data_IF_315938204081
#
_entry.id   IF_315938204081
#
_cell.length_a   1.000
_cell.length_b   1.000
_cell.length_c   1.000
_cell.angle_alpha   90.00
_cell.angle_beta   90.00
_cell.angle_gamma   90.00
#
_symmetry.space_group_name_H-M   'P 1'
#
loop_
_entity.id
_entity.type
_entity.pdbx_description
1 polymer ?
#
# COMPACT_ATOMS: atom_id res chain seq x y z
N UNK A 1 20.21 -24.50 8.49
CA UNK A 1 18.90 -25.37 8.86
C UNK A 1 18.64 -24.63 10.28
N UNK A 2 19.38 -24.71 11.27
CA UNK A 2 19.39 -24.30 12.79
C UNK A 2 19.52 -22.31 12.60
N UNK A 3 20.13 -21.73 11.91
CA UNK A 3 19.88 -20.24 11.68
C UNK A 3 18.73 -19.75 10.87
N UNK A 4 17.91 -20.56 9.89
CA UNK A 4 17.17 -20.49 9.40
C UNK A 4 16.10 -20.47 10.43
N UNK A 5 15.53 -21.98 11.30
CA UNK A 5 14.50 -21.77 12.29
C UNK A 5 14.91 -20.51 13.35
N UNK A 6 16.19 -20.37 13.40
CA UNK A 6 16.40 -18.48 14.75
C UNK A 6 15.65 -17.70 13.87
N UNK A 7 15.74 -17.65 12.74
CA UNK A 7 15.36 -16.37 12.05
C UNK A 7 13.99 -16.53 11.79
N UNK A 8 13.44 -17.25 11.71
CA UNK A 8 11.69 -17.21 11.36
C UNK A 8 10.88 -17.28 12.65
N UNK A 9 11.56 -17.74 14.20
CA UNK A 9 11.48 -17.38 15.44
C UNK A 9 11.08 -16.12 15.69
N UNK A 10 12.73 -15.37 15.20
CA UNK A 10 12.82 -13.89 15.90
C UNK A 10 11.51 -13.13 15.11
N UNK A 11 11.22 -13.65 14.40
CA UNK A 11 10.00 -12.82 13.18
C UNK A 11 8.92 -12.87 13.93
N UNK A 12 8.50 -14.22 13.66
CA UNK A 12 7.20 -14.92 14.90
C UNK A 12 7.08 -13.98 16.25
N UNK A 13 8.10 -13.83 17.19
CA UNK A 13 7.79 -13.32 18.21
C UNK A 13 7.42 -11.81 17.71
N UNK A 14 8.21 -11.06 16.66
CA UNK A 14 7.88 -9.54 16.79
C UNK A 14 6.77 -9.34 16.20
N UNK A 15 5.89 -10.49 15.61
CA UNK A 15 5.05 -10.14 14.99
C UNK A 15 3.86 -10.54 15.80
N UNK A 16 4.04 -11.80 16.53
CA UNK A 16 3.37 -12.01 17.98
C UNK A 16 3.44 -10.53 18.84
N UNK A 17 4.03 -9.83 19.14
CA UNK A 17 4.51 -8.85 19.39
C UNK A 17 3.31 -7.76 19.23
N UNK A 18 3.28 -7.58 18.16
CA UNK A 18 2.76 -6.14 17.69
C UNK A 18 1.15 -6.86 17.49
N UNK A 19 1.01 -8.01 17.21
CA UNK A 19 -0.83 -8.30 17.39
C UNK A 19 -1.24 -7.86 18.68
N UNK A 20 -0.54 -8.55 19.52
CA UNK A 20 -1.12 -8.17 21.07
C UNK A 20 -1.23 -6.67 21.28
N UNK A 21 -1.20 -5.73 20.74
CA UNK A 21 -1.17 -4.26 20.62
C UNK A 21 -2.69 -4.21 19.87
N UNK A 22 -3.20 -4.80 19.03
CA UNK A 22 -4.31 -4.54 18.08
C UNK A 22 -5.34 -3.90 18.86
N UNK A 23 -6.32 -3.12 18.27
CA UNK A 23 -7.20 -2.76 18.42
C UNK A 23 -8.64 -4.04 19.02
N UNK A 24 -8.50 -3.53 20.87
CA UNK A 24 -9.33 -4.61 21.21
C UNK A 24 -10.98 -4.25 20.55
N UNK A 25 -11.80 -5.95 21.21
CA UNK A 25 -12.77 -5.29 20.39
C UNK A 25 -13.49 -4.17 21.50
N UNK A 26 -13.46 -3.43 22.30
CA UNK A 26 -14.78 -2.88 23.14
C UNK A 26 -13.70 -1.70 22.39
N UNK A 27 -12.37 -1.20 22.24
CA UNK A 27 -12.42 -0.29 21.75
C UNK A 27 -12.46 -0.36 20.18
N UNK A 28 -12.92 -0.93 19.42
CA UNK A 28 -13.61 -0.91 17.96
C UNK A 28 -14.41 -0.16 18.38
N UNK A 29 -15.76 -1.03 19.26
CA UNK A 29 -17.11 -0.42 19.57
C UNK A 29 -17.22 0.73 20.10
N UNK A 30 -16.13 1.33 20.44
CA UNK A 30 -16.17 3.32 20.97
C UNK A 30 -16.01 3.75 19.76
N UNK A 31 -14.75 3.18 18.64
CA UNK A 31 -14.87 3.60 17.16
C UNK A 31 -15.88 3.66 16.37
N UNK A 32 -16.62 2.78 16.16
CA UNK A 32 -18.00 2.60 15.82
C UNK A 32 -18.88 4.16 15.78
N UNK A 33 -18.91 4.15 17.13
CA UNK A 33 -19.74 5.81 17.80
C UNK A 33 -19.26 6.93 17.25
N UNK A 34 -17.80 6.72 16.79
CA UNK A 34 -17.33 7.77 16.21
C UNK A 34 -17.85 8.78 15.29
N UNK A 35 -17.82 10.47 15.47
CA UNK A 35 -18.66 11.19 14.52
C UNK A 35 -17.73 12.21 13.89
N UNK A 36 -16.67 12.26 14.30
CA UNK A 36 -15.61 13.55 14.42
C UNK A 36 -13.97 12.48 13.69
N UNK A 37 -13.25 13.00 13.60
CA UNK A 37 -11.98 12.25 13.26
C UNK A 37 -11.04 12.80 14.79
N UNK A 38 -11.48 13.85 15.12
CA UNK A 38 -10.60 14.17 16.64
C UNK A 38 -11.32 12.94 17.30
N UNK A 39 -12.44 12.72 17.91
CA UNK A 39 -13.03 11.23 18.60
C UNK A 39 -11.88 9.93 18.27
N UNK A 40 -12.32 9.68 17.35
CA UNK A 40 -11.00 8.90 16.05
C UNK A 40 -9.73 8.72 17.11
N UNK A 41 -9.08 10.29 16.94
CA UNK A 41 -7.92 10.55 17.35
C UNK A 41 -7.33 10.22 18.72
N UNK A 42 -8.31 11.01 19.56
CA UNK A 42 -8.31 10.17 21.38
C UNK A 42 -8.66 9.24 21.20
N UNK A 43 -9.26 8.01 20.97
CA UNK A 43 -9.39 6.45 21.08
C UNK A 43 -8.47 5.62 20.63
N UNK A 44 -7.57 6.37 19.42
CA UNK A 44 -6.21 5.57 19.75
C UNK A 44 -4.72 6.51 20.36
N UNK A 45 -5.67 6.90 21.14
CA UNK A 45 -4.28 7.37 22.06
C UNK A 45 -3.75 5.97 22.65
N UNK A 46 -2.45 5.90 23.45
CA UNK A 46 -1.59 4.78 23.76
C UNK A 46 -1.28 3.59 22.76
N UNK A 47 -2.22 3.26 21.78
CA UNK A 47 -1.72 2.48 20.32
C UNK A 47 -0.24 2.93 19.43
N UNK A 48 -0.02 1.98 18.69
CA UNK A 48 0.92 1.92 17.54
C UNK A 48 0.98 2.94 16.68
N UNK A 49 -0.53 3.56 16.48
CA UNK A 49 -1.41 4.55 15.32
C UNK A 49 -0.96 6.34 16.12
N UNK A 50 -0.68 6.32 17.42
CA UNK A 50 -0.93 7.20 18.16
C UNK A 50 0.44 8.36 17.66
N UNK A 51 1.82 7.79 17.25
CA UNK A 51 2.52 8.60 16.85
C UNK A 51 2.47 9.22 15.70
N UNK A 52 1.39 8.66 15.21
CA UNK A 52 1.42 8.97 13.42
C UNK A 52 0.08 10.66 12.96
N UNK A 53 -0.62 10.29 14.82
CA UNK A 53 -1.18 11.07 14.24
C UNK A 53 -1.11 12.55 15.03
N UNK A 54 -1.19 13.85 14.06
CA UNK A 54 -0.71 14.94 14.20
C UNK A 54 -2.20 15.78 14.05
N UNK A 55 -1.99 16.89 14.56
CA UNK A 55 -2.88 18.20 14.56
C UNK A 55 -4.19 18.10 13.57
N UNK A 56 -3.68 18.11 12.22
CA UNK A 56 -4.25 17.77 11.22
C UNK A 56 -5.00 16.73 10.86
N UNK A 57 -4.83 15.84 11.73
CA UNK A 57 -5.65 14.26 11.44
C UNK A 57 -6.98 14.46 12.69
N UNK A 58 -6.19 15.35 13.68
CA UNK A 58 -7.79 15.74 14.93
C UNK A 58 -8.87 16.36 13.61
N UNK A 59 -8.58 17.48 13.09
CA UNK A 59 -9.63 18.26 12.06
C UNK A 59 -9.95 17.54 10.99
N UNK A 60 -9.21 16.57 10.52
CA UNK A 60 -9.34 16.42 8.97
C UNK A 60 -9.43 14.87 8.68
N UNK A 61 -9.92 14.16 7.84
CA UNK A 61 -10.18 12.81 7.65
C UNK A 61 -9.41 12.35 6.73
N UNK A 62 -9.20 13.00 6.02
CA UNK A 62 -8.12 12.77 4.71
C UNK A 62 -6.91 12.99 5.62
N UNK A 63 -6.10 13.92 6.08
CA UNK A 63 -5.15 13.60 7.08
C UNK A 63 -5.17 12.26 7.75
N UNK A 64 -6.13 11.90 8.97
CA UNK A 64 -6.00 11.13 9.81
C UNK A 64 -6.50 9.81 9.15
N UNK A 65 -6.89 9.07 7.96
CA UNK A 65 -6.29 8.25 6.82
C UNK A 65 -5.31 8.21 6.65
N UNK A 66 -4.54 9.26 5.98
CA UNK A 66 -2.89 9.21 5.77
C UNK A 66 -2.12 8.57 6.80
N UNK A 67 -2.38 9.66 7.81
CA UNK A 67 -1.74 8.67 9.15
C UNK A 67 -1.96 7.17 9.52
N UNK A 68 -3.23 7.16 9.27
CA UNK A 68 -2.96 5.71 9.22
C UNK A 68 -2.33 4.54 8.43
N UNK A 69 -2.40 4.97 6.89
CA UNK A 69 -1.60 4.53 5.76
C UNK A 69 -0.14 4.57 5.97
N UNK A 70 0.73 5.53 6.86
CA UNK A 70 1.66 5.78 6.80
C UNK A 70 2.47 5.04 7.77
N UNK A 71 1.48 5.02 8.96
CA UNK A 71 1.84 3.34 10.39
C UNK A 71 1.81 2.65 9.95
N UNK A 72 0.81 1.95 8.50
CA UNK A 72 0.60 0.70 8.26
C UNK A 72 1.74 0.51 7.12
N UNK A 73 2.56 1.50 6.15
CA UNK A 73 3.65 1.22 5.76
C UNK A 73 4.89 1.01 5.97
N UNK A 74 4.73 2.03 7.28
CA UNK A 74 5.84 1.87 8.58
C UNK A 74 6.39 0.71 8.94
N UNK A 75 5.30 0.18 9.67
CA UNK A 75 4.94 -1.64 9.81
C UNK A 75 5.00 -2.64 8.83
N UNK A 76 4.90 -2.00 7.45
CA UNK A 76 5.12 -3.05 6.34
C UNK A 76 6.42 -2.96 6.15
N UNK A 77 6.92 -1.75 6.33
CA UNK A 77 8.66 -1.46 6.09
C UNK A 77 9.79 -2.26 7.31
N UNK A 78 9.05 -2.16 8.94
CA UNK A 78 10.02 -2.76 9.65
C UNK A 78 9.80 -4.22 9.58
N UNK A 79 8.41 -4.80 9.28
CA UNK A 79 8.66 -5.83 8.84
C UNK A 79 9.47 -6.65 7.82
N UNK A 80 9.71 -6.04 6.39
CA UNK A 80 10.18 -6.32 5.35
C UNK A 80 11.73 -6.14 5.45
N UNK A 81 12.72 -5.59 6.79
CA UNK A 81 14.07 -5.60 7.06
C UNK A 81 14.00 -7.22 8.10
N UNK A 82 13.25 -7.54 8.84
CA UNK A 82 13.67 -8.81 9.44
C UNK A 82 13.11 -9.94 8.91
N UNK A 83 12.44 -9.85 8.13
CA UNK A 83 11.87 -11.32 7.27
C UNK A 83 13.06 -12.16 6.44
N UNK A 84 13.43 -13.22 6.95
CA UNK A 84 14.23 -14.60 6.21
C UNK A 84 14.73 -14.03 4.91
N UNK A 85 15.29 -14.40 4.37
CA UNK A 85 16.09 -13.77 2.89
C UNK A 85 14.70 -15.17 2.10
N UNK A 86 14.83 -16.18 2.75
CA UNK A 86 13.60 -16.98 1.75
C UNK A 86 12.22 -16.96 1.58
N UNK A 87 11.99 -15.18 1.88
CA UNK A 87 10.23 -14.92 2.56
C UNK A 87 10.30 -13.76 1.61
N UNK A 88 11.11 -13.74 0.52
CA UNK A 88 10.93 -12.28 -0.38
C UNK A 88 9.80 -11.87 -1.29
N UNK A 89 8.88 -13.05 -1.44
CA UNK A 89 7.28 -12.80 -1.91
C UNK A 89 6.81 -12.16 -0.60
N UNK A 90 6.75 -12.18 0.78
CA UNK A 90 6.26 -11.53 1.45
C UNK A 90 6.72 -10.17 1.34
N UNK A 91 7.77 -10.29 1.57
CA UNK A 91 8.59 -8.65 1.19
C UNK A 91 7.67 -8.19 0.14
N UNK A 92 7.55 -8.67 -1.28
CA UNK A 92 7.24 -7.64 -2.14
C UNK A 92 6.04 -7.03 -1.99
N UNK A 93 5.09 -8.29 -1.90
CA UNK A 93 3.59 -8.04 -0.98
C UNK A 93 3.48 -6.76 -0.28
N UNK A 94 4.57 -7.13 0.93
CA UNK A 94 4.19 -5.68 2.23
C UNK A 94 4.59 -4.47 1.09
N UNK A 95 5.77 -4.47 0.80
CA UNK A 95 6.20 -3.07 -0.11
C UNK A 95 5.14 -2.41 -1.33
N UNK A 96 5.76 -3.64 -2.65
CA UNK A 96 4.72 -3.05 -3.65
C UNK A 96 3.68 -2.16 -3.81
N UNK A 97 2.72 -3.17 -2.76
CA UNK A 97 1.26 -2.34 -2.57
C UNK A 97 1.06 -1.22 -2.88
N UNK A 98 1.87 -0.24 -1.77
CA UNK A 98 2.24 1.14 -2.36
C UNK A 98 2.62 1.57 -3.35
N UNK A 99 3.73 0.78 -4.03
CA UNK A 99 3.93 1.54 -5.49
C UNK A 99 2.22 1.59 -6.06
N UNK A 100 1.45 0.46 -5.90
CA UNK A 100 0.25 0.06 -6.59
C UNK A 100 -0.89 1.72 -6.15
N UNK A 101 -1.34 1.58 -4.80
CA UNK A 101 -1.92 2.84 -4.19
C UNK A 101 -1.23 4.37 -4.35
N UNK A 102 -0.08 4.52 -4.29
CA UNK A 102 0.81 6.19 -5.30
C UNK A 102 0.75 5.69 -6.95
N UNK A 103 0.41 5.06 -7.40
CA UNK A 103 0.09 4.94 -8.86
C UNK A 103 -1.23 5.22 -9.14
N UNK A 104 -2.29 4.40 -8.65
CA UNK A 104 -3.41 4.96 -7.95
C UNK A 104 -3.74 6.52 -8.08
N UNK A 105 -2.70 7.18 -7.19
CA UNK A 105 -2.94 8.44 -6.32
C UNK A 105 -2.42 9.29 -7.70
N UNK A 106 -1.75 9.05 -8.20
CA UNK A 106 -1.12 9.51 -9.59
C UNK A 106 -2.31 9.67 -10.64
N UNK A 107 -3.07 8.87 -10.66
CA UNK A 107 -3.83 8.57 -12.16
C UNK A 107 -5.39 9.37 -11.92
N UNK A 108 -5.69 9.33 -10.55
CA UNK A 108 -6.84 10.26 -10.12
C UNK A 108 -6.60 11.80 -9.85
N UNK A 109 -4.89 12.00 -9.64
CA UNK A 109 -4.88 13.27 -9.78
C UNK A 109 -4.98 13.99 -11.46
N UNK A 110 -4.60 13.39 -12.12
CA UNK A 110 -4.58 12.84 -13.65
C UNK A 110 -6.04 13.85 -14.20
N UNK A 111 -6.62 12.71 -13.45
CA UNK A 111 -8.22 12.37 -14.11
C UNK A 111 -9.02 13.36 -13.06
N UNK A 112 -8.63 14.14 -11.92
CA UNK A 112 -9.16 14.94 -11.29
C UNK A 112 -8.93 16.31 -11.96
N UNK A 113 -8.11 16.33 -12.53
CA UNK A 113 -7.08 17.67 -12.79
C UNK A 113 -6.88 18.61 -11.16
N UNK A 114 -6.37 17.74 -10.40
CA UNK A 114 -5.84 18.23 -9.34
C UNK A 114 -4.26 18.59 -9.13
N UNK A 115 -4.07 19.73 -8.96
CA UNK A 115 -3.14 20.43 -8.49
C UNK A 115 -1.63 19.04 -7.82
N UNK A 116 -0.92 19.33 -8.70
CA UNK A 116 0.77 18.32 -8.34
C UNK A 116 1.30 18.56 -6.67
N UNK A 117 1.06 19.30 -6.05
CA UNK A 117 1.23 19.28 -4.75
C UNK A 117 0.00 18.35 -4.01
N UNK A 118 -1.21 18.72 -4.26
CA UNK A 118 -2.01 18.18 -3.50
C UNK A 118 -2.62 16.15 -3.88
N UNK A 119 -1.30 15.67 -4.84
CA UNK A 119 -1.23 14.64 -5.32
C UNK A 119 -0.19 14.40 -4.78
N UNK A 120 0.84 14.71 -4.17
CA UNK A 120 2.43 14.80 -3.48
C UNK A 120 1.76 14.95 -2.31
N UNK A 121 0.59 15.56 -1.46
CA UNK A 121 0.05 15.80 -0.39
C UNK A 121 -0.65 14.26 -0.22
N UNK A 122 -0.78 13.47 -1.28
CA UNK A 122 -2.00 11.78 -0.87
C UNK A 122 -0.62 10.71 -1.18
N UNK A 123 0.19 10.95 -0.74
CA UNK A 123 1.20 10.18 -1.28
C UNK A 123 1.74 9.54 -0.12
N UNK A 124 1.94 8.13 -0.27
CA UNK A 124 2.46 7.08 1.22
C UNK A 124 3.39 6.64 0.40
N UNK A 125 4.86 6.92 1.15
CA UNK A 125 5.90 6.46 1.26
C UNK A 125 6.12 4.86 1.48
N UNK A 126 6.76 3.99 1.13
CA UNK A 126 6.62 2.42 1.18
C UNK A 126 6.82 1.57 0.41
N UNK A 127 6.86 1.98 -0.99
CA UNK A 127 7.05 1.09 -1.87
C UNK A 127 8.21 0.77 -2.34
N UNK A 128 8.54 -0.09 -3.23
CA UNK A 128 9.96 -0.11 -3.62
C UNK A 128 10.37 0.68 -5.41
N UNK A 129 9.42 1.13 -5.88
CA UNK A 129 9.56 2.74 -6.93
C UNK A 129 10.01 3.84 -5.98
N UNK A 130 11.08 4.59 -6.57
CA UNK A 130 11.62 5.69 -5.91
C UNK A 130 11.10 6.62 -6.74
N UNK A 131 10.89 7.90 -5.13
CA UNK A 131 10.31 9.00 -5.11
C UNK A 131 10.59 10.25 -6.51
N UNK A 132 11.88 9.82 -6.89
CA UNK A 132 12.00 10.68 -7.79
C UNK A 132 11.51 10.28 -9.19
N UNK A 133 10.98 9.18 -9.39
CA UNK A 133 10.25 8.74 -10.87
C UNK A 133 8.97 8.72 -10.55
N UNK A 134 8.48 9.28 -9.24
CA UNK A 134 6.74 9.52 -9.13
C UNK A 134 6.73 11.00 -9.28
N UNK A 135 8.07 11.80 -9.10
CA UNK A 135 7.90 13.20 -9.77
C UNK A 135 7.72 13.29 -11.13
N UNK A 136 8.57 12.22 -11.42
CA UNK A 136 8.20 12.44 -13.02
C UNK A 136 6.96 11.92 -13.46
N UNK A 137 6.33 11.15 -12.55
CA UNK A 137 4.93 10.84 -13.34
C UNK A 137 3.55 12.28 -12.68
N UNK A 138 3.97 12.44 -11.44
CA UNK A 138 3.19 13.37 -10.94
C UNK A 138 2.98 14.75 -12.28
N UNK A 139 4.63 15.18 -12.97
CA UNK A 139 4.52 16.04 -13.37
C UNK A 139 4.09 16.49 -14.78
N UNK A 140 3.70 14.76 -15.36
CA UNK A 140 2.74 14.70 -16.78
C UNK A 140 1.72 15.69 -16.71
N UNK A 141 1.12 16.03 -18.32
CA UNK A 141 -0.09 16.66 -18.27
C UNK A 141 -1.36 15.55 -18.39
N UNK A 142 -0.98 15.08 -19.17
CA UNK A 142 -2.45 13.73 -19.73
C UNK A 142 -1.98 12.44 -19.17
N UNK A 143 -2.90 11.29 -19.20
CA UNK A 143 -3.06 9.93 -19.13
C UNK A 143 -2.29 9.41 -20.05
N UNK A 144 -2.38 9.44 -21.12
CA UNK A 144 -1.39 9.06 -22.24
C UNK A 144 0.37 9.27 -21.95
N UNK A 145 0.61 10.31 -21.41
CA UNK A 145 2.07 10.80 -20.71
C UNK A 145 2.31 9.92 -19.71
N UNK A 146 1.29 9.87 -18.63
CA UNK A 146 1.30 8.65 -18.11
C UNK A 146 1.81 7.69 -18.09
N UNK A 147 1.09 7.05 -19.30
CA UNK A 147 0.93 5.62 -19.44
C UNK A 147 2.51 5.21 -20.42
N UNK A 148 2.75 6.14 -20.91
CA UNK A 148 4.19 6.33 -21.70
C UNK A 148 5.36 5.78 -21.21
N UNK A 149 5.67 6.79 -19.77
CA UNK A 149 6.47 6.88 -19.07
C UNK A 149 6.55 5.43 -18.35
N UNK A 150 5.29 4.95 -18.09
CA UNK A 150 5.51 3.53 -17.37
C UNK A 150 5.57 2.21 -18.40
N UNK A 151 5.85 1.93 -19.64
CA UNK A 151 5.44 1.33 -21.24
C UNK A 151 7.07 0.66 -20.63
N UNK A 152 7.84 1.15 -20.00
CA UNK A 152 9.47 0.74 -19.61
C UNK A 152 9.65 -0.06 -18.45
N UNK A 153 8.34 0.12 -17.71
CA UNK A 153 8.52 -0.71 -16.30
C UNK A 153 7.87 -2.10 -16.25
N UNK A 154 7.25 -2.84 -15.30
CA UNK A 154 6.80 -3.71 -14.79
C UNK A 154 4.86 -3.43 -15.08
N UNK A 155 4.74 -2.02 -15.10
CA UNK A 155 3.02 -1.58 -15.05
C UNK A 155 3.00 -1.10 -16.83
N UNK A 156 4.24 -1.56 -17.59
CA UNK A 156 3.46 -1.87 -19.08
C UNK A 156 2.34 -1.83 -19.70
N UNK A 157 1.54 -2.98 -19.63
CA UNK A 157 0.42 -3.61 -19.70
C UNK A 157 -1.12 -2.11 -19.90
N UNK A 158 -0.95 -1.33 -18.71
CA UNK A 158 -1.33 -0.28 -18.79
C UNK A 158 -1.84 0.54 -19.99
N UNK A 159 -0.96 0.43 -21.33
CA UNK A 159 -0.94 0.76 -22.19
C UNK A 159 -2.67 0.24 -23.05
N UNK A 160 -2.43 -1.22 -22.93
CA UNK A 160 -3.88 -1.68 -22.94
C UNK A 160 -5.60 -1.21 -22.83
N UNK A 161 -5.13 -0.60 -21.73
CA UNK A 161 -6.45 0.16 -20.82
C UNK A 161 -6.53 1.36 -21.57
N UNK A 162 -5.71 2.21 -21.55
CA UNK A 162 -5.63 3.69 -22.42
C UNK A 162 -6.55 4.21 -23.28
N UNK A 163 -6.87 3.21 -24.60
CA UNK A 163 -7.76 2.90 -25.45
C UNK A 163 -9.52 3.56 -25.38
N UNK A 164 -9.65 2.59 -24.14
CA UNK A 164 -10.91 2.84 -23.52
C UNK A 164 -11.11 3.78 -22.11
N UNK A 165 -9.82 4.04 -21.79
CA UNK A 165 -9.95 4.88 -20.93
C UNK A 165 -10.27 6.19 -21.59
N UNK A 166 -9.89 6.86 -22.78
CA UNK A 166 -9.76 7.94 -23.57
C UNK A 166 -11.28 7.86 -24.30
N UNK A 167 -11.83 6.79 -24.23
CA UNK A 167 -13.18 6.82 -25.29
C UNK A 167 -14.60 6.89 -24.02
N UNK A 168 -14.29 6.29 -22.54
CA UNK A 168 -15.07 6.48 -21.85
C UNK A 168 -14.46 7.36 -20.63
N UNK A 169 -13.52 7.88 -20.72
CA UNK A 169 -12.64 8.40 -19.18
C UNK A 169 -13.52 7.60 -18.02
N UNK A 170 -13.87 6.79 -18.08
CA UNK A 170 -13.25 5.65 -16.62
C UNK A 170 -12.03 5.13 -16.35
N UNK A 171 -11.51 5.59 -14.98
CA UNK A 171 -10.42 4.68 -14.01
C UNK A 171 -10.41 3.89 -14.83
N UNK A 172 -11.32 2.90 -14.21
CA UNK A 172 -11.76 1.32 -13.73
C UNK A 172 -10.79 1.11 -15.19
N UNK A 173 -10.86 0.86 -16.01
CA UNK A 173 -9.73 -0.21 -17.27
C UNK A 173 -8.64 0.51 -16.98
N UNK A 174 -7.88 1.57 -16.46
CA UNK A 174 -6.39 1.49 -15.90
C UNK A 174 -6.22 0.90 -14.58
N UNK A 175 -7.04 1.12 -13.36
CA UNK A 175 -7.03 0.70 -12.27
C UNK A 175 -7.06 -0.91 -12.40
N UNK A 176 -8.05 -1.55 -12.91
CA UNK A 176 -8.26 -3.14 -12.89
C UNK A 176 -6.95 -3.43 -13.30
N UNK A 177 -6.28 -3.00 -14.24
CA UNK A 177 -5.01 -3.35 -15.15
C UNK A 177 -4.03 -3.56 -13.69
N UNK A 178 -3.49 -2.52 -13.43
CA UNK A 178 -2.77 -2.22 -12.14
C UNK A 178 -2.77 -3.42 -11.13
N UNK A 179 -3.98 -3.71 -10.79
CA UNK A 179 -4.29 -4.77 -9.78
C UNK A 179 -3.87 -5.91 -10.60
N UNK A 180 -4.67 -6.38 -11.27
CA UNK A 180 -3.94 -8.22 -12.42
C UNK A 180 -2.58 -7.68 -12.50
N UNK A 181 -1.71 -6.78 -12.36
CA UNK A 181 -0.08 -6.67 -12.61
C UNK A 181 0.32 -6.82 -11.43
N UNK A 182 -0.55 -6.70 -10.42
CA UNK A 182 0.36 -6.74 -8.90
C UNK A 182 -0.13 -8.40 -8.69
N UNK A 183 -1.12 -8.90 -8.64
CA UNK A 183 -1.51 -10.12 -8.25
C UNK A 183 -1.00 -10.96 -9.06
N UNK A 184 -1.27 -10.86 -10.14
CA UNK A 184 -0.92 -11.79 -11.10
C UNK A 184 0.79 -12.24 -11.01
N UNK A 185 2.02 -11.41 -11.68
CA UNK A 185 2.92 -11.08 -11.23
C UNK A 185 3.69 -11.63 -8.96
N UNK A 186 2.55 -11.34 -8.67
CA UNK A 186 2.75 -12.18 -6.67
C UNK A 186 2.31 -13.70 -6.84
N UNK A 187 1.38 -14.00 -7.70
CA UNK A 187 1.20 -14.94 -7.85
C UNK A 187 2.07 -16.10 -8.59
N UNK A 188 2.78 -15.65 -9.60
CA UNK A 188 3.52 -16.31 -10.16
C UNK A 188 4.72 -16.77 -10.09
N UNK A 189 5.28 -15.66 -8.87
CA UNK A 189 6.54 -15.75 -8.10
C UNK A 189 6.12 -16.64 -6.59
N UNK A 190 4.89 -16.84 -6.07
CA UNK A 190 4.23 -17.82 -4.73
C UNK A 190 4.09 -19.18 -5.49
N UNK A 191 3.56 -19.42 -6.33
CA UNK A 191 3.47 -20.83 -7.01
C UNK A 191 4.39 -21.93 -7.08
N UNK A 192 5.67 -21.32 -7.92
CA UNK A 192 7.01 -21.91 -7.98
C UNK A 192 7.67 -21.87 -6.61
N UNK A 193 7.20 -21.54 -4.70
CA UNK A 193 7.90 -21.57 -4.15
C UNK A 193 7.57 -22.50 -3.03
N UNK A 194 8.66 -23.30 -2.38
CA UNK A 194 8.61 -24.55 -1.67
C UNK A 194 8.63 -23.48 0.16
N UNK A 195 7.58 -24.05 0.87
CA UNK A 195 7.54 -23.61 2.33
C UNK A 195 6.49 -22.41 2.32
N UNK A 196 5.91 -22.08 1.45
CA UNK A 196 4.84 -20.54 2.27
C UNK A 196 3.67 -21.33 1.70
N UNK A 197 2.55 -22.41 2.17
CA UNK A 197 1.82 -22.50 1.37
C UNK A 197 0.65 -22.01 2.59
N UNK A 198 0.85 -21.37 3.26
CA UNK A 198 -0.28 -20.87 4.25
C UNK A 198 -0.36 -18.93 3.28
N UNK A 199 0.82 -18.61 2.77
CA UNK A 199 0.72 -17.41 2.19
C UNK A 199 0.16 -17.87 1.04
N UNK A 200 0.54 -18.75 -0.05
CA UNK A 200 -0.08 -19.27 -1.42
C UNK A 200 -1.38 -19.34 -1.03
N UNK A 201 -2.38 -19.74 -0.35
CA UNK A 201 -3.47 -19.54 0.25
C UNK A 201 -4.29 -18.63 -0.03
N UNK A 202 -3.52 -17.82 0.94
CA UNK A 202 -3.54 -16.27 1.08
C UNK A 202 -3.92 -15.29 -0.29
N UNK A 203 -2.81 -15.85 -0.84
CA UNK A 203 -2.44 -14.70 -2.43
C UNK A 203 -3.84 -15.43 -3.39
N UNK A 204 -3.94 -16.82 -3.02
CA UNK A 204 -5.11 -17.73 -4.35
C UNK A 204 -6.17 -16.87 -4.13
N UNK A 205 -6.67 -16.42 -2.73
CA UNK A 205 -8.03 -15.78 -2.55
C UNK A 205 -8.32 -14.36 -3.18
N UNK A 206 -6.87 -14.22 -3.39
CA UNK A 206 -6.74 -11.93 -3.84
C UNK A 206 -7.05 -11.98 -5.56
N UNK A 207 -6.66 -13.44 -6.16
CA UNK A 207 -6.01 -13.59 -7.39
C UNK A 207 -7.85 -13.75 -7.67
#
# INVERSE_FOLDING_TARGET
MIGDVLSYLYVNAKIMAKEGKFISVSRWEDLWGCTSPGEITSLLEGTDYFPYLNEAAINDSKELEKAVLEEFSSLGREISKIIPKGSWPIKEYLLKKWDIINLRTVMRGIHGDLKKDEILDSFIEGGEVGFAFFKTLIDVESMDDFVALLAKTPYQSLTDGLSKYNETKNLFFLEALLDRIFWADLWEKVLNLKGIREFREFIGVCV
#
